data_IF_754825471367
#
_entry.id   IF_754825471367
#
_cell.length_a   1.000
_cell.length_b   1.000
_cell.length_c   1.000
_cell.angle_alpha   90.00
_cell.angle_beta   90.00
_cell.angle_gamma   90.00
#
_symmetry.space_group_name_H-M   'P 1'
#
loop_
_entity.id
_entity.type
_entity.pdbx_description
1 polymer ?
#
# COMPACT_ATOMS: atom_id res chain seq x y z
N UNK A 1 14.09 0.85 9.35
CA UNK A 1 13.38 0.61 8.01
C UNK A 1 14.52 -0.68 7.26
N UNK A 2 13.52 -1.96 7.02
CA UNK A 2 13.98 -2.99 6.30
C UNK A 2 13.66 -3.20 5.19
N UNK A 3 14.18 -3.98 4.40
CA UNK A 3 14.20 -4.33 2.98
C UNK A 3 13.11 -4.21 2.57
N UNK A 4 12.03 -5.44 2.99
CA UNK A 4 10.93 -5.25 3.21
C UNK A 4 9.69 -4.32 2.86
N UNK A 5 10.54 -3.42 4.20
CA UNK A 5 9.50 -2.34 4.39
C UNK A 5 9.65 -0.91 3.54
N UNK A 6 11.11 -1.32 2.89
CA UNK A 6 11.38 -0.33 1.55
C UNK A 6 9.98 -0.28 0.40
N UNK A 7 10.26 -1.56 -0.12
CA UNK A 7 9.67 -2.45 -1.12
C UNK A 7 8.32 -1.79 -0.84
N UNK A 8 7.67 -2.34 0.45
CA UNK A 8 6.13 -2.04 0.57
C UNK A 8 5.73 -0.34 0.40
N UNK A 9 7.26 0.51 0.80
CA UNK A 9 6.68 1.94 0.59
C UNK A 9 6.78 2.42 -0.96
N UNK A 10 7.85 1.59 -1.60
CA UNK A 10 7.77 2.24 -3.05
C UNK A 10 6.83 1.84 -3.38
N UNK A 11 6.08 0.29 -3.56
CA UNK A 11 4.95 -0.28 -3.59
C UNK A 11 3.19 1.22 -3.18
N UNK A 12 3.52 1.51 -2.00
CA UNK A 12 2.63 2.26 -1.87
C UNK A 12 2.41 3.76 -2.34
N UNK A 13 4.00 4.59 -2.81
CA UNK A 13 3.98 5.81 -3.76
C UNK A 13 3.80 5.18 -5.02
N UNK A 14 4.03 3.82 -5.41
CA UNK A 14 3.28 3.84 -6.82
C UNK A 14 1.89 3.55 -7.28
N UNK A 15 1.26 2.94 -6.49
CA UNK A 15 0.02 2.91 -6.24
C UNK A 15 -1.09 4.25 -6.00
N UNK A 16 -0.51 4.87 -4.75
CA UNK A 16 -0.93 6.53 -4.72
C UNK A 16 -0.40 7.44 -6.17
N UNK A 17 0.57 7.32 -6.70
CA UNK A 17 0.68 7.67 -7.73
C UNK A 17 -0.16 7.19 -8.87
N UNK A 18 -0.86 5.86 -8.67
CA UNK A 18 -1.90 6.13 -9.87
C UNK A 18 -3.45 6.21 -9.60
N UNK A 19 -3.33 7.08 -8.73
CA UNK A 19 -4.74 7.42 -7.95
C UNK A 19 -5.15 8.94 -8.63
N UNK A 20 -4.28 9.57 -9.22
CA UNK A 20 -4.91 10.64 -9.88
C UNK A 20 -5.46 10.46 -11.02
N UNK A 21 -5.58 9.10 -11.87
CA UNK A 21 -6.52 9.13 -13.41
C UNK A 21 -7.65 9.00 -13.10
N UNK A 22 -7.96 9.33 -14.07
CA UNK A 22 -9.46 9.37 -14.34
C UNK A 22 -10.39 7.66 -13.98
N UNK A 23 -11.70 8.49 -13.27
CA UNK A 23 -12.39 7.15 -12.58
C UNK A 23 -13.45 6.56 -13.36
N UNK A 24 -13.98 5.17 -13.76
CA UNK A 24 -12.81 4.07 -13.35
C UNK A 24 -11.71 3.64 -13.51
N UNK A 25 -10.81 3.21 -13.36
CA UNK A 25 -9.42 2.67 -13.99
C UNK A 25 -8.85 1.35 -13.24
N UNK A 26 -8.28 0.73 -14.22
CA UNK A 26 -7.89 -0.51 -13.40
C UNK A 26 -6.33 -0.57 -12.73
N UNK A 27 -6.44 -0.83 -11.83
CA UNK A 27 -5.28 -0.73 -11.22
C UNK A 27 -4.49 -2.44 -11.10
N UNK A 28 -3.54 -2.50 -12.06
CA UNK A 28 -2.77 -3.31 -12.84
C UNK A 28 -1.55 -3.73 -11.63
N UNK A 29 -1.36 -4.62 -10.67
CA UNK A 29 -0.97 -4.75 -10.05
C UNK A 29 0.10 -6.42 -10.48
N UNK A 30 1.95 -6.22 -10.28
CA UNK A 30 2.17 -7.82 -10.67
C UNK A 30 2.06 -8.10 -8.96
N UNK A 31 2.74 -9.74 -9.04
CA UNK A 31 2.79 -10.72 -7.79
C UNK A 31 3.44 -10.11 -6.84
N UNK A 32 4.51 -9.51 -6.63
CA UNK A 32 5.42 -8.86 -5.87
C UNK A 32 4.38 -7.32 -5.27
N UNK A 33 3.74 -6.45 -6.09
CA UNK A 33 2.93 -5.42 -5.54
C UNK A 33 1.51 -5.93 -5.13
N UNK A 34 1.56 -7.00 -5.70
CA UNK A 34 -0.10 -7.37 -4.86
C UNK A 34 0.51 -8.01 -3.46
N UNK A 35 1.48 -8.97 -3.24
CA UNK A 35 1.82 -9.15 -2.35
C UNK A 35 2.47 -8.35 -1.28
N UNK A 36 2.81 -7.03 -1.82
CA UNK A 36 3.41 -5.99 -0.72
C UNK A 36 1.86 -4.78 -0.33
N UNK A 37 0.90 -4.85 -1.27
CA UNK A 37 -0.01 -4.41 -0.89
C UNK A 37 -0.91 -5.36 0.05
N UNK A 38 -1.26 -6.61 0.11
CA UNK A 38 -1.36 -7.52 1.32
C UNK A 38 -1.08 -7.19 2.71
N UNK A 39 0.46 -7.11 2.51
CA UNK A 39 1.51 -6.61 3.72
C UNK A 39 1.22 -5.53 4.54
N UNK A 40 0.74 -4.40 3.82
CA UNK A 40 0.75 -3.17 3.78
C UNK A 40 -0.92 -3.02 4.49
N UNK A 41 -1.96 -3.83 3.97
CA UNK A 41 -3.27 -4.04 4.58
C UNK A 41 -3.49 -4.83 5.73
N UNK A 42 -2.21 -5.65 6.63
CA UNK A 42 -2.30 -6.47 7.48
C UNK A 42 -1.70 -5.71 8.43
N UNK A 43 -0.20 -5.09 8.02
CA UNK A 43 0.09 -3.88 9.32
C UNK A 43 -1.12 -2.50 9.50
N UNK A 44 -2.05 -2.63 8.65
CA UNK A 44 -2.87 -1.63 8.50
C UNK A 44 -4.18 -2.10 9.43
N UNK A 45 -4.02 -3.44 9.66
CA UNK A 45 -5.50 -3.84 10.22
C UNK A 45 -6.14 -3.34 11.54
N UNK A 46 -5.36 -2.93 12.48
CA UNK A 46 -5.66 -2.07 13.84
C UNK A 46 -6.81 -1.13 13.23
N UNK A 47 -6.49 -0.13 11.77
CA UNK A 47 -7.36 0.80 11.75
C UNK A 47 -9.01 0.53 11.95
N UNK A 48 -9.66 -1.52 11.72
CA UNK A 48 -10.85 -1.35 11.78
C UNK A 48 -11.95 -0.81 11.11
N UNK A 49 -11.22 -1.31 9.62
CA UNK A 49 -11.66 -0.67 8.52
C UNK A 49 -12.12 -1.53 7.51
N UNK A 50 -14.01 -1.59 6.96
CA UNK A 50 -14.10 -2.44 6.33
C UNK A 50 -13.18 -2.30 4.99
N UNK A 51 -12.42 -1.47 4.53
CA UNK A 51 -11.71 -1.05 3.16
C UNK A 51 -10.50 -2.04 3.35
N UNK A 52 -10.07 -1.78 4.58
CA UNK A 52 -8.73 -2.65 5.05
C UNK A 52 -9.12 -4.17 4.91
N UNK A 53 -10.15 -4.96 5.68
CA UNK A 53 -10.71 -6.19 5.62
C UNK A 53 -10.69 -6.50 4.35
N UNK A 54 -11.20 -5.73 3.60
CA UNK A 54 -11.86 -5.92 2.10
C UNK A 54 -10.63 -6.29 1.02
N UNK A 55 -9.28 -5.06 1.70
CA UNK A 55 -7.99 -5.51 0.74
C UNK A 55 -7.36 -6.73 1.06
N UNK A 56 -7.13 -6.71 2.23
CA UNK A 56 -7.20 -8.32 3.00
C UNK A 56 -7.07 -9.53 2.01
N UNK A 57 -8.66 -9.36 2.33
CA UNK A 57 -9.65 -10.57 1.34
C UNK A 57 -9.09 -10.84 0.28
N UNK A 58 -9.32 -9.81 -0.97
CA UNK A 58 -8.92 -10.11 -2.21
C UNK A 58 -7.47 -10.34 -2.80
N UNK A 59 -6.82 -9.84 -1.72
CA UNK A 59 -5.29 -10.43 -2.17
C UNK A 59 -4.24 -11.38 -1.31
N UNK A 60 -5.12 -11.78 -0.16
CA UNK A 60 -4.53 -12.92 0.71
C UNK A 60 -4.46 -14.38 -0.31
N UNK A 61 -5.53 -14.76 -0.83
CA UNK A 61 -5.01 -15.77 -2.18
C UNK A 61 -3.91 -15.34 -3.00
N UNK A 62 -3.98 -14.88 -3.47
CA UNK A 62 -3.25 -13.71 -4.67
C UNK A 62 -1.49 -13.76 -4.24
N UNK A 63 -1.79 -13.52 -3.17
CA UNK A 63 0.00 -13.48 -2.11
C UNK A 63 0.39 -14.91 -1.90
N UNK A 64 -0.45 -16.02 -1.30
CA UNK A 64 -0.20 -17.49 -1.61
C UNK A 64 0.05 -17.87 -2.71
N UNK A 65 -0.55 -17.85 -3.88
CA UNK A 65 -0.51 -18.36 -4.92
C UNK A 65 0.61 -17.65 -5.94
N UNK A 66 1.22 -16.59 -5.40
CA UNK A 66 2.26 -15.72 -6.18
C UNK A 66 1.74 -15.30 -7.34
N UNK A 67 0.30 -14.73 -7.35
CA UNK A 67 -0.22 -13.97 -8.50
C UNK A 67 -0.74 -12.27 -8.41
N UNK A 68 -0.45 -11.84 -9.62
CA UNK A 68 -0.63 -10.37 -9.55
C UNK A 68 -2.25 -10.44 -9.22
N UNK A 69 -2.87 -9.06 -9.21
CA UNK A 69 -4.30 -8.85 -9.25
C UNK A 69 -4.45 -7.71 -10.18
N UNK A 70 -5.91 -7.76 -10.55
CA UNK A 70 -6.61 -6.54 -11.25
C UNK A 70 -7.55 -5.97 -10.13
N UNK A 71 -7.22 -4.40 -9.73
CA UNK A 71 -8.50 -4.06 -9.01
C UNK A 71 -8.78 -2.58 -9.93
N UNK A 72 -10.26 -3.05 -9.64
CA UNK A 72 -11.22 -2.12 -10.54
C UNK A 72 -11.39 -0.50 -9.86
N UNK A 73 -10.77 0.42 -9.70
CA UNK A 73 -10.62 1.33 -8.15
C UNK A 73 -11.50 2.29 -9.14
N UNK A 74 -12.48 2.88 -8.56
CA UNK A 74 -14.08 3.48 -8.48
C UNK A 74 -13.67 4.31 -7.44
N UNK A 75 -14.42 5.64 -7.58
CA UNK A 75 -14.49 6.55 -7.39
C UNK A 75 -13.94 7.21 -5.46
N UNK A 76 -15.04 6.11 -5.23
CA UNK A 76 -15.14 5.92 -3.56
C UNK A 76 -14.30 5.20 -2.99
N UNK A 77 -13.54 4.14 -4.18
CA UNK A 77 -12.32 3.82 -3.77
C UNK A 77 -11.10 4.29 -3.29
N UNK A 78 -10.81 5.87 -3.68
CA UNK A 78 -9.70 6.31 -3.78
C UNK A 78 -9.52 7.09 -2.47
N UNK A 79 -10.78 7.53 -1.36
CA UNK A 79 -9.84 7.92 -0.19
C UNK A 79 -9.32 7.13 0.59
N UNK A 80 -10.20 6.22 0.56
CA UNK A 80 -9.67 4.76 1.60
C UNK A 80 -8.52 4.45 1.33
N UNK A 81 -8.48 3.74 0.09
CA UNK A 81 -7.21 3.52 -0.61
C UNK A 81 -6.00 4.33 -0.31
N UNK A 82 -5.97 5.63 -0.63
CA UNK A 82 -4.83 6.55 -0.36
C UNK A 82 -4.73 6.62 1.07
N UNK A 83 -5.46 6.87 2.38
CA UNK A 83 -5.78 7.10 3.16
C UNK A 83 -4.68 5.78 3.69
N UNK A 84 -5.13 4.51 3.80
CA UNK A 84 -4.36 3.49 4.30
C UNK A 84 -3.10 3.43 3.68
N UNK A 85 -2.07 3.57 2.48
CA UNK A 85 -1.13 3.83 2.14
C UNK A 85 -0.37 4.72 2.50
N UNK A 86 -1.40 5.97 2.99
CA UNK A 86 -0.06 7.28 3.85
C UNK A 86 0.03 6.80 4.85
N UNK A 87 -0.75 6.29 5.56
CA UNK A 87 -0.58 5.57 7.25
C UNK A 87 0.52 4.70 7.16
N UNK A 88 0.30 4.06 6.30
CA UNK A 88 1.59 2.87 6.36
C UNK A 88 2.89 3.83 6.23
N UNK A 89 3.15 4.55 5.03
CA UNK A 89 4.49 5.45 4.57
C UNK A 89 4.68 6.35 5.92
N UNK A 90 3.59 6.70 6.45
CA UNK A 90 4.25 7.86 7.63
C UNK A 90 4.36 6.88 9.37
N UNK A 91 4.01 5.74 9.18
CA UNK A 91 4.00 4.77 10.39
C UNK A 91 6.04 4.49 9.67
N UNK A 92 6.32 4.06 8.61
CA UNK A 92 7.54 3.82 8.52
C UNK A 92 8.69 4.67 7.73
N UNK A 93 8.14 5.37 7.57
CA UNK A 93 9.40 6.70 6.95
C UNK A 93 9.83 7.62 7.71
N UNK A 94 8.90 8.11 8.92
CA UNK A 94 9.69 8.14 10.21
C UNK A 94 11.20 8.11 10.63
N UNK A 95 11.78 6.98 10.02
CA UNK A 95 13.08 6.54 10.63
C UNK A 95 13.96 7.19 9.14
N UNK A 96 13.33 7.83 7.91
CA UNK A 96 14.73 8.10 6.86
C UNK A 96 14.72 10.19 7.58
N UNK A 97 13.88 10.49 7.89
CA UNK A 97 14.15 11.66 7.95
C UNK A 97 14.66 11.69 9.79
N UNK A 98 14.74 11.36 10.31
CA UNK A 98 15.57 11.39 11.51
C UNK A 98 16.92 10.91 11.37
N UNK A 99 17.21 10.46 10.71
CA UNK A 99 18.13 9.73 10.16
C UNK A 99 19.50 10.93 9.50
N UNK A 100 18.54 11.14 8.68
CA UNK A 100 18.94 12.77 7.68
C UNK A 100 19.38 14.32 8.68
N UNK A 101 18.61 13.71 9.96
CA UNK A 101 18.71 14.99 11.07
C UNK A 101 20.01 14.97 12.19
N UNK A 102 19.94 13.34 12.41
CA UNK A 102 21.11 12.94 12.74
C UNK A 102 22.66 13.36 12.46
N UNK A 103 22.96 13.70 11.23
CA UNK A 103 24.04 13.71 10.51
C UNK A 103 24.97 15.49 10.16
N UNK A 104 23.78 15.76 10.53
CA UNK A 104 24.46 17.16 10.98
C UNK A 104 24.89 17.64 12.07
N UNK A 105 25.62 17.30 12.70
CA UNK A 105 26.45 17.44 13.96
C UNK A 105 27.98 16.96 14.11
#
# INVERSE_FOLDING_TARGET
>A
MTEIQQTNIAVANFIIGELHKEKPFNLVLDAGETGALYEIAVDMRHLNSDFVEWVIKVTKSRKVDGTGIIIRVQKHFVHPLYNMLALYINKHDQYGVVKALGEVS
#
